data_IF_480986752725
#
_entry.id   IF_480986752725
#
_cell.length_a   1.000
_cell.length_b   1.000
_cell.length_c   1.000
_cell.angle_alpha   90.00
_cell.angle_beta   90.00
_cell.angle_gamma   90.00
#
_symmetry.space_group_name_H-M   'P 1'
#
loop_
_entity.id
_entity.type
_entity.pdbx_description
1 polymer ?
#
# COMPACT_ATOMS: atom_id res chain seq x y z
N UNK A 1 -16.77 -9.67 -18.35
CA UNK A 1 -15.17 -9.40 -18.16
C UNK A 1 -15.64 -8.20 -17.21
N UNK A 2 -15.84 -8.62 -15.98
CA UNK A 2 -15.67 -7.27 -14.51
C UNK A 2 -16.14 -8.23 -13.64
N UNK A 3 -16.11 -9.34 -13.16
CA UNK A 3 -16.57 -10.10 -12.04
C UNK A 3 -16.00 -10.15 -11.53
N UNK A 4 -14.38 -9.95 -11.56
CA UNK A 4 -13.79 -9.75 -10.57
C UNK A 4 -12.98 -8.54 -10.08
N UNK A 5 -13.65 -7.35 -10.54
CA UNK A 5 -14.15 -6.08 -9.95
C UNK A 5 -14.70 -6.21 -8.98
N UNK A 6 -15.76 -7.22 -8.57
CA UNK A 6 -16.67 -6.99 -7.78
C UNK A 6 -15.91 -8.25 -6.57
N UNK A 7 -14.85 -8.78 -6.47
CA UNK A 7 -14.41 -9.53 -5.53
C UNK A 7 -13.65 -8.56 -4.54
N UNK A 8 -13.39 -7.38 -4.74
CA UNK A 8 -12.63 -6.00 -3.48
C UNK A 8 -13.78 -5.62 -2.88
N UNK A 9 -15.26 -5.37 -3.12
CA UNK A 9 -15.99 -5.01 -2.41
C UNK A 9 -16.17 -5.66 -0.61
N UNK A 10 -15.88 -4.27 -0.23
CA UNK A 10 -15.87 -5.24 1.19
C UNK A 10 -14.71 -5.76 1.82
N UNK A 11 -13.68 -5.96 0.80
CA UNK A 11 -12.73 -6.59 1.25
C UNK A 11 -11.76 -6.20 2.43
N UNK A 12 -10.84 -6.08 3.26
CA UNK A 12 -9.87 -5.32 3.21
C UNK A 12 -8.29 -6.03 2.56
N UNK A 13 -7.97 -5.10 2.08
CA UNK A 13 -6.90 -4.51 1.18
C UNK A 13 -5.21 -4.18 1.62
N UNK A 14 -4.40 -4.40 1.62
CA UNK A 14 -3.25 -3.86 2.23
C UNK A 14 -2.36 -3.71 0.99
N UNK A 15 -2.17 -2.85 0.85
CA UNK A 15 -0.86 -1.99 0.06
C UNK A 15 0.33 -1.81 0.43
N UNK A 16 1.69 -2.12 0.46
CA UNK A 16 2.88 -1.93 0.40
C UNK A 16 3.26 -1.15 -0.58
N UNK A 17 4.14 0.47 -0.15
CA UNK A 17 4.41 1.10 -1.03
C UNK A 17 3.41 1.94 -1.79
N UNK A 18 2.05 2.42 -1.02
CA UNK A 18 0.66 3.02 -1.26
C UNK A 18 0.50 4.02 -1.93
N UNK A 19 1.60 4.60 -1.46
CA UNK A 19 2.02 6.12 -1.27
C UNK A 19 2.63 6.50 -2.89
N UNK A 20 3.10 5.39 -3.45
CA UNK A 20 4.10 5.46 -4.72
C UNK A 20 2.79 5.95 -5.57
N UNK A 21 4.04 5.86 -7.29
CA UNK A 21 2.87 6.01 -8.39
C UNK A 21 2.10 5.54 -8.84
N UNK A 22 2.24 4.15 -8.57
CA UNK A 22 1.50 2.65 -8.62
C UNK A 22 0.28 2.64 -7.56
N UNK A 23 1.00 2.08 -6.33
CA UNK A 23 0.46 2.14 -5.05
C UNK A 23 -0.86 2.82 -5.20
N UNK A 24 -0.61 4.42 -5.06
CA UNK A 24 -1.49 5.41 -5.19
C UNK A 24 -3.03 5.25 -5.82
N UNK A 25 -2.59 4.84 -7.73
CA UNK A 25 -3.77 4.81 -8.59
C UNK A 25 -4.52 3.61 -7.93
N UNK A 26 -3.76 2.18 -7.12
CA UNK A 26 -4.15 1.20 -7.09
C UNK A 26 -5.06 1.29 -5.61
N UNK A 27 -4.70 2.24 -5.00
CA UNK A 27 -5.50 2.54 -3.65
C UNK A 27 -6.89 3.21 -3.77
N UNK A 28 -6.12 4.39 -4.63
CA UNK A 28 -7.92 5.23 -5.28
C UNK A 28 -8.80 3.93 -5.55
N UNK A 29 -8.56 3.25 -6.95
CA UNK A 29 -9.15 2.49 -7.67
C UNK A 29 -10.28 1.14 -6.79
N UNK A 30 -9.56 0.28 -5.51
CA UNK A 30 -9.68 -0.37 -4.84
C UNK A 30 -10.42 0.70 -3.73
N UNK A 31 -10.28 1.83 -3.22
CA UNK A 31 -11.49 2.40 -2.67
C UNK A 31 -12.84 2.93 -3.10
N UNK A 32 -12.90 2.85 -4.62
CA UNK A 32 -14.10 3.06 -5.60
C UNK A 32 -15.35 1.51 -5.92
N UNK A 33 -13.92 0.62 -5.54
CA UNK A 33 -14.49 -0.46 -5.98
C UNK A 33 -15.34 -1.13 -4.42
N UNK A 34 -15.37 -0.15 -3.36
CA UNK A 34 -15.90 -0.63 -2.05
C UNK A 34 -14.93 -1.03 -0.94
N UNK A 35 -13.38 -1.16 -1.39
CA UNK A 35 -12.90 -1.99 -0.73
C UNK A 35 -12.30 -1.24 0.86
N UNK A 36 -12.30 -1.82 2.05
CA UNK A 36 -11.35 -1.33 2.73
C UNK A 36 -9.56 -1.36 2.63
N UNK A 37 -9.09 -0.22 2.63
CA UNK A 37 -8.14 -0.30 2.02
C UNK A 37 -6.61 0.48 3.43
N UNK A 38 -5.62 -0.80 3.13
CA UNK A 38 -4.63 -0.53 4.59
C UNK A 38 -3.36 0.32 3.55
N UNK A 39 -2.45 1.07 3.35
CA UNK A 39 -1.54 1.43 3.44
C UNK A 39 -0.47 1.32 4.24
N UNK A 40 0.82 0.98 3.95
CA UNK A 40 1.95 0.99 4.55
C UNK A 40 2.84 1.28 3.73
N UNK A 41 3.66 2.12 3.92
CA UNK A 41 4.50 3.35 3.15
C UNK A 41 5.64 4.13 3.81
N UNK A 42 6.72 4.42 3.58
CA UNK A 42 7.60 4.59 4.60
C UNK A 42 7.92 5.92 3.74
N UNK A 43 7.40 6.21 2.94
CA UNK A 43 7.45 7.71 2.27
C UNK A 43 8.71 8.46 1.65
N UNK A 44 9.73 7.26 1.10
CA UNK A 44 11.24 7.31 0.91
C UNK A 44 10.91 7.84 -0.26
N UNK A 45 10.18 7.69 -1.40
CA UNK A 45 9.72 8.11 -2.86
C UNK A 45 8.10 8.98 -2.60
N UNK A 46 7.33 8.22 -1.52
CA UNK A 46 5.91 8.69 -2.30
C UNK A 46 5.64 9.76 -1.29
N UNK A 47 4.44 10.36 -1.61
CA UNK A 47 3.77 11.16 -0.93
C UNK A 47 2.59 11.00 -0.68
N UNK A 48 2.59 11.48 1.15
CA UNK A 48 0.81 11.49 1.79
C UNK A 48 -0.32 11.45 0.66
N UNK A 49 -0.31 13.09 0.38
CA UNK A 49 -0.90 13.81 -0.47
C UNK A 49 -1.90 13.06 -2.10
N UNK A 50 -0.65 11.84 -2.41
CA UNK A 50 -0.95 11.28 -3.62
C UNK A 50 -2.68 10.45 -2.83
N UNK A 51 -2.73 10.15 -1.87
CA UNK A 51 -3.73 9.17 -1.06
C UNK A 51 -5.02 9.88 -1.18
N UNK A 52 -6.13 9.40 -0.87
CA UNK A 52 -7.50 9.89 -1.00
C UNK A 52 -7.92 10.13 0.58
N UNK A 53 -7.12 11.09 1.25
CA UNK A 53 -6.71 11.27 2.89
C UNK A 53 -8.55 11.93 3.29
N UNK A 54 -9.57 12.25 2.42
CA UNK A 54 -11.00 12.13 2.87
C UNK A 54 -11.67 10.89 3.23
N UNK A 55 -11.22 9.91 2.31
CA UNK A 55 -11.99 8.32 2.73
C UNK A 55 -11.83 7.76 3.85
N UNK A 56 -12.79 7.36 4.57
CA UNK A 56 -13.04 7.44 5.33
C UNK A 56 -12.57 5.45 5.66
N UNK A 57 -12.52 4.92 4.04
CA UNK A 57 -12.04 3.65 4.32
C UNK A 57 -10.42 3.37 3.91
N UNK A 58 -9.75 4.59 4.21
CA UNK A 58 -8.60 4.43 4.09
C UNK A 58 -8.26 4.75 5.38
N UNK A 59 -6.98 3.44 5.43
CA UNK A 59 -6.28 3.65 6.86
C UNK A 59 -5.02 3.20 6.11
N UNK A 60 -3.79 4.63 6.51
CA UNK A 60 -2.59 4.98 6.22
C UNK A 60 -1.80 5.10 7.62
N UNK A 61 -0.76 4.13 7.49
CA UNK A 61 -0.01 3.54 8.38
C UNK A 61 1.65 3.96 7.90
N UNK A 62 2.27 5.41 7.68
CA UNK A 62 3.70 5.66 8.21
C UNK A 62 4.37 4.41 8.56
N UNK A 63 5.17 3.77 7.93
CA UNK A 63 5.88 2.88 8.53
C UNK A 63 6.98 1.84 7.31
N UNK A 64 7.79 1.05 7.84
CA UNK A 64 8.77 0.37 6.88
C UNK A 64 8.35 -1.32 7.01
N UNK A 65 7.99 -1.91 5.63
CA UNK A 65 8.20 -3.63 5.26
C UNK A 65 9.28 -4.26 5.94
N UNK A 66 9.86 -3.96 6.30
CA UNK A 66 11.28 -4.87 6.86
C UNK A 66 11.24 -4.47 8.59
N UNK A 67 10.39 -3.39 8.77
CA UNK A 67 9.87 -3.40 10.47
C UNK A 67 8.63 -4.30 11.03
N UNK A 68 9.16 -5.17 11.92
CA UNK A 68 8.60 -6.34 12.36
C UNK A 68 7.34 -5.56 13.34
N UNK A 69 7.48 -4.37 13.52
CA UNK A 69 6.27 -4.09 14.28
C UNK A 69 5.41 -3.15 13.65
N UNK A 70 5.40 -2.73 12.24
CA UNK A 70 4.61 -1.94 11.45
C UNK A 70 4.14 -3.08 10.48
N UNK A 71 4.57 -4.39 11.07
CA UNK A 71 4.01 -5.73 9.90
C UNK A 71 3.14 -5.67 10.54
N UNK A 72 3.24 -6.09 12.19
CA UNK A 72 2.09 -6.91 12.89
C UNK A 72 1.08 -5.80 13.08
N UNK A 73 1.33 -4.41 13.22
CA UNK A 73 -0.03 -3.55 12.79
C UNK A 73 -0.78 -3.88 11.91
N UNK A 74 -0.23 -3.56 10.76
CA UNK A 74 -1.08 -3.60 9.72
C UNK A 74 -2.13 -5.31 9.45
N UNK A 75 -1.01 -6.09 9.62
CA UNK A 75 -1.67 -7.55 9.78
C UNK A 75 -2.67 -7.86 10.82
N UNK A 76 -2.64 -7.07 11.49
CA UNK A 76 -3.52 -7.15 12.69
C UNK A 76 -4.92 -6.65 12.62
N UNK A 77 -4.76 -5.67 11.10
CA UNK A 77 -6.53 -5.40 10.79
C UNK A 77 -6.68 -7.14 9.94
N UNK A 78 -6.25 -7.80 9.76
CA UNK A 78 -6.39 -9.14 8.85
C UNK A 78 -6.53 -8.88 7.93
N UNK A 79 -5.89 -8.58 6.90
CA UNK A 79 -6.28 -8.05 5.48
C UNK A 79 -6.41 -9.54 4.50
N UNK A 80 -6.89 -9.32 3.78
CA UNK A 80 -7.66 -10.44 2.70
C UNK A 80 -6.70 -10.61 1.41
N UNK A 81 -6.21 -9.48 1.39
CA UNK A 81 -5.56 -9.58 0.07
C UNK A 81 -4.23 -8.52 0.16
N UNK A 82 -3.20 -8.60 0.05
CA UNK A 82 -1.89 -8.12 -0.24
C UNK A 82 -1.63 -7.56 -2.00
N UNK A 83 -1.20 -6.42 -1.77
CA UNK A 83 0.27 -5.74 -2.98
C UNK A 83 0.79 -4.89 -2.51
N UNK A 84 1.87 -6.04 -2.40
CA UNK A 84 3.20 -5.92 -1.96
C UNK A 84 4.03 -4.92 -3.14
N UNK A 85 4.36 -3.72 -3.38
CA UNK A 85 4.44 -2.64 -3.93
C UNK A 85 5.90 -2.09 -3.48
N UNK A 86 6.08 -2.28 -2.10
CA UNK A 86 7.19 -1.74 -1.80
C UNK A 86 8.47 -1.97 -2.58
N UNK A 87 9.30 -1.22 -2.90
CA UNK A 87 10.71 -1.71 -3.28
C UNK A 87 11.65 0.08 -3.34
N UNK A 88 12.68 -0.45 -3.30
CA UNK A 88 13.78 0.39 -3.38
C UNK A 88 14.20 0.66 -4.71
N UNK A 89 13.56 1.85 -5.48
CA UNK A 89 13.71 2.09 -6.52
C UNK A 89 14.55 3.31 -6.79
N UNK A 90 15.37 3.18 -7.73
CA UNK A 90 15.80 1.98 -9.24
C UNK A 90 17.03 1.59 -9.09
N UNK A 91 17.86 1.23 -9.85
CA UNK A 91 18.82 0.26 -10.25
C UNK A 91 20.05 1.25 -9.68
N UNK A 92 20.20 2.40 -9.99
CA UNK A 92 21.26 3.22 -9.16
C UNK A 92 21.08 2.88 -7.61
N UNK A 93 19.99 2.83 -7.17
CA UNK A 93 19.95 2.77 -5.52
C UNK A 93 20.43 1.67 -4.42
N UNK A 94 19.55 0.69 -5.91
CA UNK A 94 20.16 -0.73 -5.65
C UNK A 94 21.91 -0.76 -5.38
N UNK A 95 22.41 -0.46 -6.18
CA UNK A 95 24.08 -0.54 -6.71
C UNK A 95 24.01 -0.06 -5.57
N UNK A 96 23.95 1.55 -5.03
CA UNK A 96 24.87 1.98 -4.51
C UNK A 96 24.44 1.61 -2.46
N UNK A 97 23.13 1.41 -2.52
CA UNK A 97 22.97 0.87 -0.96
C UNK A 97 22.20 -0.11 -1.42
N UNK A 98 23.14 -2.20 -1.44
CA UNK A 98 22.11 -3.02 -1.78
C UNK A 98 21.77 -3.64 -0.85
N UNK A 99 22.28 -3.24 0.63
CA UNK A 99 21.32 -3.52 1.91
C UNK A 99 20.29 -2.74 2.00
N UNK A 100 19.61 -2.29 1.58
CA UNK A 100 18.32 -1.57 1.28
C UNK A 100 17.06 -2.08 0.49
N UNK A 101 17.60 -2.62 -0.66
CA UNK A 101 17.37 -3.20 -1.93
C UNK A 101 16.57 -4.57 -1.48
#
# INVERSE_FOLDING_TARGET
>A
MSEYLKYYDGKRVLITGGAGAVGSILTKKLLDLGAEVIVLDDLSSGYTWNLPQSSQRLLFVEGDVANEVDLKRVFNEKPQVVFHLAAFFANQNSVDYPQKD
#
